data_IF_247898259843
#
_entry.id   IF_247898259843
#
_cell.length_a   1.000
_cell.length_b   1.000
_cell.length_c   1.000
_cell.angle_alpha   90.00
_cell.angle_beta   90.00
_cell.angle_gamma   90.00
#
_symmetry.space_group_name_H-M   'P 1'
#
loop_
_entity.id
_entity.type
_entity.pdbx_description
1 polymer ?
#
# COMPACT_ATOMS: atom_id res chain seq x y z
N UNK A 1 13.77 -33.22 -22.73
CA UNK A 1 13.39 -31.56 -23.72
C UNK A 1 12.22 -31.80 -24.35
N UNK A 2 11.05 -32.68 -23.93
CA UNK A 2 9.62 -32.16 -24.79
C UNK A 2 8.80 -32.17 -23.18
N UNK A 3 9.03 -31.94 -22.29
CA UNK A 3 8.30 -31.65 -21.19
C UNK A 3 8.22 -30.01 -20.35
N UNK A 4 9.45 -29.37 -21.28
CA UNK A 4 9.39 -28.13 -20.93
C UNK A 4 8.19 -26.96 -21.84
N UNK A 5 8.29 -27.84 -23.06
CA UNK A 5 7.24 -26.86 -24.17
C UNK A 5 5.51 -26.91 -23.65
N UNK A 6 4.85 -28.07 -22.78
CA UNK A 6 3.64 -27.95 -22.29
C UNK A 6 3.33 -27.02 -21.00
N UNK A 7 4.57 -26.73 -20.23
CA UNK A 7 4.34 -25.65 -19.17
C UNK A 7 3.81 -24.57 -19.71
N UNK A 8 4.63 -24.13 -21.29
CA UNK A 8 4.68 -22.69 -21.37
C UNK A 8 3.52 -22.13 -22.02
N UNK A 9 2.70 -23.43 -22.96
CA UNK A 9 1.45 -22.88 -23.46
C UNK A 9 0.37 -23.25 -22.56
N UNK A 10 0.41 -23.92 -21.11
CA UNK A 10 -0.52 -23.92 -20.53
C UNK A 10 -0.61 -22.69 -19.92
N UNK A 11 0.38 -21.93 -19.45
CA UNK A 11 0.82 -20.37 -18.73
C UNK A 11 0.30 -19.27 -19.88
N UNK A 12 0.89 -19.58 -21.34
CA UNK A 12 0.05 -18.42 -21.74
C UNK A 12 -1.76 -18.41 -22.29
N UNK A 13 -1.82 -19.97 -22.40
CA UNK A 13 -3.47 -19.88 -22.34
C UNK A 13 -4.08 -19.13 -20.81
N UNK A 14 -3.74 -19.15 -19.65
CA UNK A 14 -4.18 -18.45 -18.80
C UNK A 14 -4.41 -17.25 -18.44
N UNK A 15 -2.96 -16.62 -19.16
CA UNK A 15 -2.93 -15.27 -19.27
C UNK A 15 -3.99 -14.65 -20.37
N UNK A 16 -4.03 -15.39 -21.26
CA UNK A 16 -4.96 -14.85 -22.26
C UNK A 16 -6.52 -15.02 -22.26
N UNK A 17 -6.61 -15.97 -21.18
CA UNK A 17 -8.40 -16.24 -20.36
C UNK A 17 -8.37 -14.86 -19.47
N UNK A 18 -7.44 -14.11 -19.11
CA UNK A 18 -7.94 -12.98 -17.71
C UNK A 18 -7.98 -11.71 -18.44
N UNK A 19 -7.37 -11.29 -19.73
CA UNK A 19 -7.96 -10.74 -20.52
C UNK A 19 -9.10 -10.38 -20.90
N UNK A 20 -10.20 -11.53 -21.14
CA UNK A 20 -11.77 -12.05 -21.80
C UNK A 20 -12.42 -11.18 -20.39
N UNK A 21 -12.20 -11.56 -19.33
CA UNK A 21 -13.05 -11.19 -18.36
C UNK A 21 -13.16 -9.34 -17.61
N UNK A 22 -12.20 -9.07 -18.07
CA UNK A 22 -12.29 -7.63 -18.18
C UNK A 22 -13.28 -6.57 -18.99
N UNK A 23 -13.55 -7.11 -20.07
CA UNK A 23 -14.76 -6.49 -20.88
C UNK A 23 -15.90 -5.90 -20.47
N UNK A 24 -16.67 -6.70 -19.31
CA UNK A 24 -18.16 -6.27 -18.80
C UNK A 24 -17.99 -5.83 -17.54
N UNK A 25 -17.87 -4.47 -17.61
CA UNK A 25 -18.70 -3.36 -16.98
C UNK A 25 -19.63 -2.67 -17.62
N UNK A 26 -20.49 -2.62 -17.54
CA UNK A 26 -21.54 -1.85 -18.10
C UNK A 26 -21.62 -0.76 -17.63
N UNK A 27 -21.21 0.57 -18.10
CA UNK A 27 -21.57 1.52 -17.66
C UNK A 27 -22.95 1.91 -18.01
N UNK A 28 -24.09 2.03 -17.16
CA UNK A 28 -25.32 2.76 -16.95
C UNK A 28 -24.87 3.98 -16.63
N UNK A 29 -25.28 5.01 -17.77
CA UNK A 29 -25.11 6.44 -17.89
C UNK A 29 -26.39 6.76 -18.01
N UNK A 30 -27.44 6.74 -16.96
CA UNK A 30 -28.49 7.84 -16.47
C UNK A 30 -28.22 9.43 -17.45
N UNK A 31 -29.71 9.33 -18.49
CA UNK A 31 -30.67 10.49 -18.67
C UNK A 31 -30.68 11.63 -17.61
N UNK A 32 -30.18 12.48 -17.88
CA UNK A 32 -30.41 14.01 -16.91
C UNK A 32 -30.58 15.03 -17.69
N UNK A 33 -31.52 15.54 -17.32
CA UNK A 33 -31.98 16.86 -18.16
C UNK A 33 -31.00 18.48 -18.13
N UNK A 34 -31.17 19.17 -19.26
CA UNK A 34 -30.39 20.67 -19.16
C UNK A 34 -31.49 21.38 -18.92
N UNK A 35 -30.73 21.93 -17.68
CA UNK A 35 -31.29 23.19 -17.19
C UNK A 35 -30.33 24.27 -16.94
N UNK A 36 -30.56 25.37 -17.94
CA UNK A 36 -29.38 26.57 -18.39
C UNK A 36 -29.27 27.53 -17.30
N UNK A 37 -28.03 28.12 -17.13
CA UNK A 37 -27.49 28.79 -16.49
C UNK A 37 -27.92 30.67 -15.82
N UNK A 38 -28.33 30.92 -15.10
CA UNK A 38 -28.63 31.93 -14.83
C UNK A 38 -27.74 32.61 -13.48
N UNK A 39 -27.02 34.14 -13.71
CA UNK A 39 -25.75 34.90 -13.15
C UNK A 39 -26.29 35.07 -11.68
N UNK A 40 -25.33 35.70 -10.60
CA UNK A 40 -25.72 36.20 -9.54
C UNK A 40 -25.83 37.60 -9.56
N UNK A 41 -26.78 38.53 -8.49
CA UNK A 41 -26.33 40.14 -8.51
C UNK A 41 -25.72 40.17 -7.35
N UNK A 42 -24.71 40.62 -7.07
CA UNK A 42 -24.14 41.36 -6.12
C UNK A 42 -25.42 42.35 -5.56
N UNK A 43 -24.76 42.50 -3.62
CA UNK A 43 -25.32 43.60 -3.19
C UNK A 43 -24.46 43.21 -1.89
N UNK A 44 -23.30 44.78 -1.89
CA UNK A 44 -22.49 44.97 -1.02
C UNK A 44 -23.25 46.26 -0.16
N UNK A 45 -23.00 45.92 1.20
CA UNK A 45 -22.62 47.18 2.05
C UNK A 45 -22.82 46.72 3.41
N UNK A 46 -21.70 46.85 4.39
CA UNK A 46 -21.00 47.70 5.31
C UNK A 46 -21.64 48.39 6.02
N UNK A 47 -21.61 47.96 7.65
CA UNK A 47 -21.01 49.15 8.70
C UNK A 47 -20.15 48.18 9.63
N UNK A 48 -18.83 48.61 9.68
CA UNK A 48 -18.04 49.80 10.20
C UNK A 48 -18.34 49.55 12.00
N UNK A 49 -17.16 49.50 12.60
CA UNK A 49 -16.35 49.86 13.98
C UNK A 49 -16.68 50.12 15.37
N UNK A 50 -15.77 49.38 16.33
CA UNK A 50 -15.36 49.74 17.26
C UNK A 50 -14.72 49.12 18.05
N UNK A 51 -13.16 48.51 17.88
CA UNK A 51 -12.15 49.62 19.04
C UNK A 51 -11.36 48.37 19.70
N UNK A 52 -10.04 48.34 19.93
CA UNK A 52 -9.56 47.89 21.35
C UNK A 52 -9.39 49.15 21.91
N UNK A 53 -9.09 48.54 23.86
CA UNK A 53 -8.01 48.98 23.89
C UNK A 53 -6.63 47.76 24.80
N UNK A 54 -5.94 48.30 24.41
CA UNK A 54 -4.87 47.78 25.28
C UNK A 54 -4.82 48.02 26.49
N UNK A 55 -3.34 47.18 27.22
CA UNK A 55 -2.13 47.42 27.69
C UNK A 55 -1.65 46.31 28.90
N UNK A 56 -1.10 45.75 28.59
CA UNK A 56 0.52 46.00 29.48
C UNK A 56 0.69 44.78 30.58
N UNK A 57 1.57 44.35 30.98
CA UNK A 57 3.03 44.21 30.86
C UNK A 57 3.83 42.80 30.59
N UNK A 58 4.57 42.95 29.96
CA UNK A 58 6.27 42.28 30.77
C UNK A 58 6.22 40.99 31.60
N UNK A 59 7.12 39.92 31.11
CA UNK A 59 8.41 40.52 31.29
C UNK A 59 9.19 39.06 30.69
N UNK A 60 10.49 39.45 29.67
CA UNK A 60 11.09 38.87 29.09
C UNK A 60 11.91 37.60 29.84
N UNK A 61 12.15 36.52 29.28
CA UNK A 61 13.48 36.25 29.03
C UNK A 61 13.90 35.17 27.94
N UNK A 62 14.50 35.05 26.93
CA UNK A 62 15.46 34.59 26.06
C UNK A 62 15.15 32.93 25.32
N UNK A 63 15.71 32.92 23.76
CA UNK A 63 15.37 32.03 22.79
C UNK A 63 15.85 31.15 23.49
N UNK A 64 15.27 29.53 23.78
CA UNK A 64 16.70 28.40 23.48
C UNK A 64 15.69 27.87 21.78
N UNK A 65 17.02 27.86 21.31
CA UNK A 65 16.69 26.94 19.81
C UNK A 65 16.62 25.45 20.61
N UNK A 66 15.69 24.67 19.58
CA UNK A 66 15.56 23.09 20.07
C UNK A 66 17.17 22.07 20.06
N UNK A 67 18.31 22.94 20.21
CA UNK A 67 19.81 21.85 20.83
C UNK A 67 19.94 21.33 21.72
N UNK A 68 19.01 21.73 22.71
CA UNK A 68 19.76 22.11 24.31
C UNK A 68 18.87 20.75 25.15
N UNK A 69 18.30 19.92 24.72
CA UNK A 69 17.63 18.69 25.10
C UNK A 69 18.51 17.08 25.42
N UNK A 70 19.65 17.28 25.44
CA UNK A 70 20.45 16.42 25.62
C UNK A 70 21.29 16.32 26.86
N UNK A 71 21.41 15.68 27.94
CA UNK A 71 21.72 14.70 28.99
C UNK A 71 21.12 15.60 30.39
N UNK A 72 20.22 14.25 30.97
CA UNK A 72 21.19 13.96 31.87
C UNK A 72 20.37 12.37 32.51
N UNK A 73 20.84 11.39 32.83
CA UNK A 73 20.85 10.33 33.65
C UNK A 73 19.82 9.74 33.87
N UNK A 74 19.43 8.53 33.54
CA UNK A 74 20.46 7.30 33.50
C UNK A 74 19.28 6.31 34.83
N UNK A 75 18.66 4.74 34.41
CA UNK A 75 18.54 3.90 35.39
C UNK A 75 17.94 2.64 33.99
N UNK A 76 18.56 1.77 33.89
CA UNK A 76 18.64 0.30 33.60
C UNK A 76 17.55 -0.12 33.98
N UNK A 77 16.97 -0.50 32.44
CA UNK A 77 16.09 -2.31 32.46
C UNK A 77 16.10 -3.02 31.56
N UNK A 78 16.22 -3.93 31.13
CA UNK A 78 16.51 -4.92 30.29
C UNK A 78 15.29 -5.25 29.63
N UNK A 79 15.43 -5.72 28.18
CA UNK A 79 14.81 -6.40 27.56
C UNK A 79 13.45 -5.47 26.95
N UNK A 80 14.06 -5.05 25.42
CA UNK A 80 13.39 -5.70 24.07
C UNK A 80 14.16 -4.95 23.18
N UNK A 81 14.61 -5.68 22.08
CA UNK A 81 15.26 -5.94 20.55
C UNK A 81 14.28 -4.34 20.16
N UNK A 82 14.46 -3.11 20.22
CA UNK A 82 14.17 -2.09 19.28
C UNK A 82 14.88 -2.34 18.15
N UNK A 83 14.95 -3.02 16.96
CA UNK A 83 16.02 -3.22 16.25
C UNK A 83 15.15 -1.93 14.83
N UNK A 84 15.71 -1.47 15.24
CA UNK A 84 15.73 0.31 14.25
C UNK A 84 16.25 0.29 12.76
N UNK A 85 15.55 -0.81 12.36
CA UNK A 85 16.17 -0.90 10.76
C UNK A 85 16.34 0.39 10.28
N UNK A 86 17.34 1.44 9.75
CA UNK A 86 17.10 2.07 8.88
C UNK A 86 17.64 1.30 8.00
N UNK A 87 16.36 1.37 6.90
CA UNK A 87 16.64 1.54 5.41
C UNK A 87 17.98 1.46 5.29
N UNK A 88 18.89 0.28 4.53
CA UNK A 88 20.35 -0.42 4.39
C UNK A 88 20.34 0.44 3.08
N UNK A 89 21.08 0.99 2.82
CA UNK A 89 21.64 1.81 1.46
C UNK A 89 22.07 0.14 1.10
N UNK A 90 22.38 -0.27 0.06
CA UNK A 90 22.94 -1.09 -0.89
C UNK A 90 24.13 -1.97 -0.66
N UNK A 91 23.95 -2.96 0.59
CA UNK A 91 24.79 -4.07 0.51
C UNK A 91 24.83 -4.70 -0.83
N UNK A 92 25.50 -5.17 -1.58
CA UNK A 92 25.51 -6.24 -2.67
C UNK A 92 24.79 -7.55 -2.07
N UNK A 93 23.52 -7.26 -1.95
CA UNK A 93 22.52 -8.38 -1.86
C UNK A 93 22.75 -9.74 -2.77
N UNK A 94 23.44 -10.73 -2.24
CA UNK A 94 23.80 -11.47 -3.13
C UNK A 94 22.06 -12.57 -4.06
N UNK A 95 21.84 -13.10 -4.64
CA UNK A 95 21.11 -13.46 -5.65
C UNK A 95 19.90 -14.20 -4.00
N UNK A 96 20.83 -14.95 -3.58
CA UNK A 96 20.10 -15.88 -2.15
C UNK A 96 19.62 -15.51 -1.30
N UNK A 97 19.81 -14.21 -1.05
CA UNK A 97 19.66 -12.88 -0.03
C UNK A 97 18.25 -12.44 -0.48
N UNK A 98 18.57 -11.99 -1.80
CA UNK A 98 17.17 -11.60 -2.64
C UNK A 98 16.01 -12.41 -2.72
N UNK A 99 16.10 -13.89 -3.10
CA UNK A 99 15.08 -15.14 -2.43
C UNK A 99 14.63 -15.21 -1.33
N UNK A 100 15.49 -15.29 -0.34
CA UNK A 100 15.11 -15.07 0.62
C UNK A 100 13.96 -14.13 1.05
N UNK A 101 14.55 -12.76 1.23
CA UNK A 101 13.65 -11.61 1.40
C UNK A 101 12.07 -11.58 0.68
N UNK A 102 12.30 -12.01 -0.58
CA UNK A 102 11.13 -12.33 -1.49
C UNK A 102 10.27 -13.52 -0.60
N UNK A 103 10.41 -14.28 -0.42
CA UNK A 103 9.68 -16.03 0.58
C UNK A 103 9.66 -14.68 1.77
N UNK A 104 10.67 -14.34 2.54
CA UNK A 104 9.94 -13.60 3.73
C UNK A 104 8.77 -12.71 3.53
N UNK A 105 8.66 -11.82 2.34
CA UNK A 105 7.49 -10.61 1.90
C UNK A 105 6.63 -11.84 1.58
N UNK A 106 6.52 -12.97 1.04
CA UNK A 106 4.82 -13.59 0.51
C UNK A 106 4.59 -14.47 1.84
N UNK A 107 5.54 -14.91 3.31
CA UNK A 107 4.97 -15.63 3.81
C UNK A 107 4.53 -13.72 4.78
N UNK A 108 4.98 -12.47 4.99
CA UNK A 108 4.36 -11.69 5.40
C UNK A 108 2.55 -11.52 4.80
N UNK A 109 1.75 -12.29 4.11
CA UNK A 109 0.99 -12.12 3.96
C UNK A 109 0.30 -13.27 4.03
N UNK A 110 0.47 -13.92 5.36
CA UNK A 110 0.03 -15.70 5.77
C UNK A 110 -1.12 -14.46 6.77
N UNK A 111 -0.68 -13.87 7.61
CA UNK A 111 -1.94 -13.59 8.71
C UNK A 111 -3.00 -12.74 8.71
N UNK A 112 -3.05 -12.09 7.01
CA UNK A 112 -3.61 -11.11 6.63
C UNK A 112 -5.17 -11.56 6.57
N UNK A 113 -5.72 -12.59 6.06
CA UNK A 113 -6.68 -13.47 5.66
C UNK A 113 -7.42 -13.40 7.26
N UNK A 114 -6.74 -13.69 8.42
CA UNK A 114 -7.28 -13.91 9.31
C UNK A 114 -7.90 -12.10 10.11
N UNK A 115 -7.07 -11.22 9.34
CA UNK A 115 -6.79 -9.92 10.20
C UNK A 115 -8.06 -9.15 9.16
N UNK A 116 -8.25 -9.82 7.78
CA UNK A 116 -9.84 -9.72 6.90
C UNK A 116 -10.72 -9.92 7.96
N UNK A 117 -10.74 -11.61 8.15
CA UNK A 117 -11.75 -11.74 9.36
C UNK A 117 -12.39 -10.78 10.71
N UNK A 118 -11.41 -10.48 10.75
CA UNK A 118 -11.19 -9.89 12.79
C UNK A 118 -11.50 -8.18 11.90
N UNK A 119 -11.55 -7.43 10.61
CA UNK A 119 -12.18 -6.39 9.99
C UNK A 119 -10.69 -5.69 10.64
N UNK A 120 -9.32 -5.94 10.61
CA UNK A 120 -8.05 -5.14 11.12
C UNK A 120 -7.36 -4.40 9.96
N UNK A 121 -8.38 -3.87 9.25
CA UNK A 121 -8.11 -2.86 7.95
C UNK A 121 -6.49 -1.80 8.25
N UNK A 122 -6.72 -0.97 9.55
CA UNK A 122 -5.24 -0.69 9.19
C UNK A 122 -4.19 -1.28 9.96
N UNK A 123 -4.37 -2.29 10.27
CA UNK A 123 -3.30 -3.61 10.54
C UNK A 123 -3.19 -3.98 9.22
N UNK A 124 -3.44 -4.20 8.47
CA UNK A 124 -3.29 -4.83 7.05
C UNK A 124 -2.38 -4.11 6.37
N UNK A 125 -2.58 -2.68 6.48
CA UNK A 125 -2.25 -1.35 5.52
C UNK A 125 -0.50 -1.15 6.11
N UNK A 126 -0.56 -1.48 7.48
CA UNK A 126 0.98 -1.31 8.33
C UNK A 126 1.73 -2.37 8.08
N UNK A 127 1.35 -3.65 7.81
CA UNK A 127 1.79 -4.65 6.92
C UNK A 127 2.45 -4.51 5.71
N UNK A 128 1.23 -4.30 4.41
CA UNK A 128 1.73 -3.78 3.32
C UNK A 128 2.57 -3.11 3.31
N UNK A 129 3.10 -1.72 4.29
CA UNK A 129 4.04 -0.76 4.07
C UNK A 129 5.58 -1.27 4.87
N UNK A 130 5.18 -2.26 5.24
CA UNK A 130 6.90 -2.82 6.40
C UNK A 130 7.29 -3.82 5.45
N UNK A 131 8.70 -3.14 5.19
CA UNK A 131 9.66 -3.89 4.55
C UNK A 131 9.49 -5.61 5.33
N UNK A 132 9.75 -6.80 4.62
CA UNK A 132 10.56 -6.75 2.79
C UNK A 132 9.50 -6.28 2.22
N UNK A 133 8.17 -6.78 2.34
CA UNK A 133 6.65 -6.36 1.03
C UNK A 133 7.19 -4.89 0.59
N UNK A 134 6.88 -3.81 1.39
CA UNK A 134 7.35 -2.32 1.04
C UNK A 134 8.11 -2.25 -0.18
N UNK A 135 9.24 -3.57 0.02
CA UNK A 135 10.54 -3.41 -0.77
C UNK A 135 10.28 -3.54 -1.78
N UNK A 136 9.70 -4.90 -2.67
CA UNK A 136 9.17 -5.79 -3.30
C UNK A 136 9.63 -5.50 -4.51
N UNK A 137 9.70 -4.44 -4.92
CA UNK A 137 9.62 -3.75 -6.51
C UNK A 137 10.69 -3.64 -6.71
N UNK A 138 12.28 -3.07 -5.52
CA UNK A 138 13.46 -3.29 -6.08
C UNK A 138 14.07 -4.56 -5.32
N UNK A 139 13.55 -5.38 -4.74
CA UNK A 139 13.80 -6.83 -5.01
C UNK A 139 13.75 -7.65 -6.00
N UNK A 140 12.82 -7.72 -6.45
CA UNK A 140 12.58 -8.27 -7.72
C UNK A 140 13.10 -7.65 -9.35
N UNK A 141 13.25 -6.67 -9.04
CA UNK A 141 14.45 -5.49 -10.04
C UNK A 141 15.72 -6.19 -9.75
N UNK A 142 16.39 -5.85 -9.13
CA UNK A 142 17.38 -6.25 -8.54
C UNK A 142 18.06 -7.79 -8.32
N UNK A 143 16.96 -9.26 -8.89
CA UNK A 143 16.62 -10.52 -9.08
C UNK A 143 16.93 -10.54 -10.50
N UNK A 144 16.17 -9.65 -10.98
CA UNK A 144 15.82 -9.91 -12.77
C UNK A 144 17.26 -9.43 -13.16
N UNK A 145 17.87 -8.36 -12.70
CA UNK A 145 18.91 -7.96 -12.93
C UNK A 145 20.32 -8.80 -12.73
N UNK A 146 20.29 -10.21 -11.58
CA UNK A 146 21.31 -10.77 -11.19
C UNK A 146 20.77 -12.16 -12.22
N UNK A 147 19.74 -12.09 -13.25
CA UNK A 147 19.29 -13.44 -13.55
C UNK A 147 19.50 -13.43 -15.09
N UNK A 148 19.36 -14.85 -15.84
CA UNK A 148 19.10 -14.85 -17.00
C UNK A 148 18.54 -13.87 -17.81
N UNK A 149 18.74 -13.75 -19.40
CA UNK A 149 17.39 -12.28 -19.97
C UNK A 149 16.25 -13.25 -20.05
N UNK A 150 15.90 -14.33 -20.35
CA UNK A 150 14.44 -15.08 -20.71
C UNK A 150 13.51 -14.93 -19.00
N UNK A 151 14.83 -15.72 -17.73
CA UNK A 151 14.40 -15.28 -16.53
C UNK A 151 13.91 -13.74 -16.14
N UNK A 152 14.59 -12.84 -16.54
CA UNK A 152 14.51 -11.55 -16.16
C UNK A 152 13.64 -10.75 -16.66
N UNK A 153 13.23 -11.16 -17.98
CA UNK A 153 11.70 -10.89 -18.60
C UNK A 153 10.91 -11.06 -17.64
N UNK A 154 10.61 -12.38 -17.38
CA UNK A 154 9.55 -13.00 -16.46
C UNK A 154 9.56 -12.44 -15.17
N UNK A 155 10.83 -12.01 -14.61
CA UNK A 155 10.32 -11.84 -13.16
C UNK A 155 9.92 -10.31 -13.27
N UNK A 156 10.05 -10.03 -14.43
CA UNK A 156 9.98 -8.27 -14.77
C UNK A 156 8.24 -7.92 -14.81
N UNK A 157 7.38 -8.66 -15.51
CA UNK A 157 5.94 -9.47 -15.74
C UNK A 157 5.37 -9.45 -14.62
N UNK A 158 5.68 -10.73 -13.69
CA UNK A 158 5.56 -11.26 -12.30
C UNK A 158 5.57 -10.03 -11.10
N UNK A 159 6.61 -8.87 -11.65
CA UNK A 159 6.76 -8.38 -10.74
C UNK A 159 5.79 -6.90 -10.54
N UNK A 160 4.46 -6.68 -12.05
CA UNK A 160 3.90 -5.73 -12.24
C UNK A 160 2.46 -6.52 -11.19
N UNK A 161 2.37 -7.69 -11.57
CA UNK A 161 1.51 -8.67 -11.06
C UNK A 161 1.31 -8.35 -9.58
N UNK A 162 2.09 -8.63 -8.90
CA UNK A 162 2.58 -8.67 -7.37
C UNK A 162 2.58 -7.41 -6.96
N UNK A 163 2.70 -6.46 -7.69
CA UNK A 163 2.54 -4.79 -7.44
C UNK A 163 0.99 -4.31 -6.98
N UNK A 164 0.11 -4.85 -8.58
CA UNK A 164 -1.02 -3.93 -8.65
C UNK A 164 -1.92 -5.01 -7.71
N UNK A 165 -1.51 -6.33 -7.19
CA UNK A 165 -2.39 -6.84 -6.26
C UNK A 165 -2.25 -6.42 -5.14
N UNK A 166 -1.10 -5.60 -4.44
CA UNK A 166 -1.04 -5.49 -3.02
C UNK A 166 -1.11 -4.27 -2.87
N UNK A 167 -1.10 -3.09 -3.93
CA UNK A 167 -1.49 -2.45 -4.33
C UNK A 167 -3.41 -2.36 -3.91
N UNK A 168 -4.00 -3.44 -4.91
CA UNK A 168 -5.36 -2.99 -4.65
C UNK A 168 -5.45 -3.75 -3.20
N UNK A 169 -4.79 -4.94 -2.67
CA UNK A 169 -5.47 -4.99 -1.17
C UNK A 169 -5.56 -3.71 -0.22
N UNK A 170 -4.25 -2.69 -0.61
CA UNK A 170 -3.88 -1.69 0.23
C UNK A 170 -5.34 -0.80 -0.28
N UNK A 171 -5.73 -0.70 -0.78
CA UNK A 171 -6.40 0.37 -1.32
C UNK A 171 -8.02 0.23 -1.27
N UNK A 172 -8.39 -1.23 -1.14
CA UNK A 172 -9.93 -1.80 -0.47
C UNK A 172 -9.60 -2.10 1.38
N UNK A 173 -8.44 -1.91 1.41
CA UNK A 173 -8.32 -2.27 2.93
C UNK A 173 -8.85 -0.54 3.81
N UNK A 174 -8.12 0.38 2.97
CA UNK A 174 -8.00 1.63 3.26
C UNK A 174 -9.85 2.35 3.03
N UNK A 175 -10.87 1.67 1.73
CA UNK A 175 -11.89 2.25 1.85
C UNK A 175 -12.79 1.44 2.95
N UNK A 176 -12.00 0.29 3.72
CA UNK A 176 -13.10 -0.02 4.37
C UNK A 176 -12.37 0.25 5.80
N UNK A 177 -11.46 1.16 6.33
CA UNK A 177 -11.28 1.59 7.50
C UNK A 177 -12.14 3.00 7.80
N UNK A 178 -13.03 3.57 6.87
CA UNK A 178 -13.94 4.68 7.02
C UNK A 178 -14.97 3.95 7.42
N UNK A 179 -15.60 2.46 7.09
CA UNK A 179 -17.32 2.40 7.34
C UNK A 179 -17.23 2.06 8.90
N UNK A 180 -17.17 2.94 9.50
CA UNK A 180 -17.56 3.43 11.04
C UNK A 180 -19.29 3.41 10.92
N UNK A 181 -20.05 3.28 11.90
CA UNK A 181 -21.29 3.04 12.47
C UNK A 181 -22.26 3.87 11.51
N UNK A 182 -21.78 5.36 11.68
CA UNK A 182 -22.20 6.24 10.67
C UNK A 182 -22.31 6.28 9.20
N UNK A 183 -21.28 5.54 8.63
CA UNK A 183 -21.69 5.03 6.97
C UNK A 183 -22.13 3.47 7.32
N UNK A 184 -22.52 2.93 8.12
CA UNK A 184 -23.18 1.44 7.89
C UNK A 184 -25.01 2.46 7.84
N UNK A 185 -24.71 2.87 9.00
CA UNK A 185 -26.36 3.79 9.02
C UNK A 185 -26.84 4.42 7.33
N UNK A 186 -26.12 4.39 6.70
CA UNK A 186 -26.45 4.99 5.21
C UNK A 186 -26.19 3.57 4.18
N UNK A 187 -26.02 2.46 4.97
CA UNK A 187 -25.97 1.29 3.87
C UNK A 187 -25.10 1.13 3.18
N UNK A 188 -23.81 1.87 3.87
CA UNK A 188 -22.38 1.50 3.47
C UNK A 188 -22.30 0.41 4.11
N UNK A 189 -21.49 -0.81 3.02
CA UNK A 189 -20.94 -2.03 3.69
C UNK A 189 -19.64 -2.39 3.37
N UNK A 190 -19.20 -3.05 4.73
CA UNK A 190 -17.71 -3.42 4.76
C UNK A 190 -17.76 -4.72 3.89
N UNK A 191 -16.44 -3.78 2.73
CA UNK A 191 -16.78 -5.27 1.89
C UNK A 191 -15.40 -6.16 1.82
N UNK A 192 -15.85 -7.62 2.42
CA UNK A 192 -14.70 -8.58 2.30
C UNK A 192 -14.02 -9.04 1.15
N UNK A 193 -14.77 -9.01 0.54
CA UNK A 193 -14.24 -10.61 -1.01
C UNK A 193 -13.67 -9.78 -1.49
N UNK A 194 -13.26 -8.57 -1.81
CA UNK A 194 -12.91 -8.32 -2.84
C UNK A 194 -11.03 -7.87 -2.05
N UNK A 195 -11.01 -7.38 -1.04
CA UNK A 195 -9.46 -7.73 -0.71
C UNK A 195 -8.96 -8.94 0.25
N UNK A 196 -10.14 -10.17 0.16
CA UNK A 196 -9.82 -11.56 -0.02
C UNK A 196 -9.00 -12.00 -1.38
N UNK A 197 -9.96 -11.93 -2.43
CA UNK A 197 -9.61 -11.91 -3.54
C UNK A 197 -8.10 -11.14 -3.84
N UNK A 198 -7.70 -10.08 -3.53
CA UNK A 198 -7.00 -9.15 -4.19
C UNK A 198 -5.67 -9.78 -3.32
N UNK A 199 -5.68 -10.14 -2.60
CA UNK A 199 -4.77 -11.17 -1.42
C UNK A 199 -4.37 -12.53 -1.97
N UNK A 200 -5.42 -13.09 -2.12
CA UNK A 200 -5.48 -14.67 -3.23
C UNK A 200 -4.41 -14.26 -4.16
N UNK A 201 -4.69 -13.59 -5.29
CA UNK A 201 -4.24 -12.55 -6.54
C UNK A 201 -2.45 -12.53 -5.95
N UNK A 202 -2.26 -12.09 -5.20
CA UNK A 202 -0.67 -10.88 -4.61
C UNK A 202 -0.13 -12.74 -4.20
N UNK A 203 -0.59 -13.20 -3.95
CA UNK A 203 -0.02 -14.94 -2.98
C UNK A 203 0.57 -15.84 -4.30
N UNK A 204 -0.55 -15.79 -5.05
CA UNK A 204 -0.33 -16.84 -6.27
C UNK A 204 1.10 -16.04 -7.15
N UNK A 205 0.99 -14.69 -7.20
CA UNK A 205 2.00 -13.97 -8.42
C UNK A 205 3.23 -14.62 -7.53
N UNK A 206 3.19 -14.16 -6.13
CA UNK A 206 4.43 -14.36 -5.58
C UNK A 206 5.15 -16.29 -5.54
N UNK A 207 4.22 -17.27 -5.60
CA UNK A 207 4.47 -18.59 -5.71
C UNK A 207 4.76 -18.87 -7.11
N UNK A 208 4.28 -17.81 -8.33
CA UNK A 208 4.64 -18.39 -9.49
C UNK A 208 6.03 -17.80 -9.82
N UNK A 209 6.34 -16.60 -8.98
CA UNK A 209 7.84 -15.84 -9.04
C UNK A 209 8.98 -16.97 -8.49
N UNK A 210 8.28 -17.71 -7.23
CA UNK A 210 9.14 -19.58 -6.63
C UNK A 210 9.60 -20.18 -6.96
N UNK A 211 8.44 -20.34 -8.09
CA UNK A 211 8.42 -21.90 -8.81
C UNK A 211 9.66 -21.53 -10.20
N UNK A 212 9.73 -20.39 -10.63
CA UNK A 212 10.78 -20.08 -11.70
C UNK A 212 12.44 -19.64 -10.92
N UNK A 213 12.31 -19.48 -9.96
CA UNK A 213 13.35 -19.47 -9.36
C UNK A 213 14.15 -20.65 -9.03
N UNK A 214 15.27 -21.23 -9.44
CA UNK A 214 15.94 -22.39 -9.11
C UNK A 214 16.26 -22.78 -7.96
#
# INVERSE_FOLDING_TARGET
MRLLFYKRDVLLLVCAAYHAVQAFVPVSLRMGTTGAPTNPPASATKHMISASPAASNSCGCRGMTRADAARAVGATIAGTLALKVTSCAAAVTSKEDLVRLLREARTQLDPVDQMIEDAKWDTIRNIIKTSPLADVKNVIAELARQSDEDDSALLLGLRQDVLDHVQYLDSFSYNNVFVGEERQILGTKIDFDTPRMELRQAREAFDIIMEVLP
#
